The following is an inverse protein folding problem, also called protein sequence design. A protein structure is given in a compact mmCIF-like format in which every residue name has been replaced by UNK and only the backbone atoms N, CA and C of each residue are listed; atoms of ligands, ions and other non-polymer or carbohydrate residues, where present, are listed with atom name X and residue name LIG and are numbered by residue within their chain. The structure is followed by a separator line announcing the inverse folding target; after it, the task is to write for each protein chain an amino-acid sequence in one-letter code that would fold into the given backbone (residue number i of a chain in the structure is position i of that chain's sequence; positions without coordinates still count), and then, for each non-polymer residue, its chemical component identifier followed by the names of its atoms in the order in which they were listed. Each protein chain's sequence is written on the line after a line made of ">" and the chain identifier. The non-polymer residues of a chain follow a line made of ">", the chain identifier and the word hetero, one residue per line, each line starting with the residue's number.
data_IF_024144542546
#
_entry.id   IF_024144542546
#
_cell.length_a   1.000
_cell.length_b   1.000
_cell.length_c   1.000
_cell.angle_alpha   90.00
_cell.angle_beta   90.00
_cell.angle_gamma   90.00
#
_symmetry.space_group_name_H-M   'P 1'
#
loop_
_entity.id
_entity.type
_entity.pdbx_description
1 polymer ?
#
# COMPACT_ATOMS: atom_id res chain seq x y z
N UNK A 1 -3.43 13.95 6.13
CA UNK A 1 -3.14 12.18 7.48
C UNK A 1 -1.36 12.25 6.93
N UNK A 2 -1.01 11.45 7.84
CA UNK A 2 0.66 10.94 8.07
C UNK A 2 0.32 9.50 8.30
N UNK A 3 1.29 8.45 7.49
CA UNK A 3 1.45 7.19 7.78
C UNK A 3 2.21 6.89 7.32
N UNK A 4 3.16 5.44 8.29
CA UNK A 4 4.66 5.12 7.92
C UNK A 4 4.76 4.20 6.92
N UNK A 5 5.73 4.69 6.47
CA UNK A 5 6.02 3.74 5.11
C UNK A 5 7.63 2.72 5.18
N UNK A 6 7.23 1.60 5.02
CA UNK A 6 8.46 0.68 5.09
C UNK A 6 8.89 0.70 3.58
N UNK A 7 10.34 0.84 3.47
CA UNK A 7 11.05 1.46 2.40
C UNK A 7 11.44 0.26 1.29
N UNK A 8 11.18 -0.89 2.22
CA UNK A 8 11.56 -2.45 1.73
C UNK A 8 9.98 -3.15 1.30
N UNK A 9 9.16 -2.78 1.63
CA UNK A 9 7.94 -2.94 1.49
C UNK A 9 7.46 -4.49 2.50
N UNK A 10 8.45 -5.07 3.13
CA UNK A 10 8.35 -5.88 4.27
C UNK A 10 7.40 -5.01 5.56
N UNK A 11 6.28 -5.31 6.21
CA UNK A 11 6.39 -4.87 7.67
C UNK A 11 6.83 -5.47 8.60
N UNK A 12 7.17 -6.14 8.45
CA UNK A 12 8.01 -7.57 8.95
C UNK A 12 9.45 -6.48 9.90
N UNK A 13 9.52 -5.60 8.44
CA UNK A 13 11.20 -5.24 9.40
C UNK A 13 11.07 -3.83 9.87
N UNK A 14 10.93 -3.36 10.96
CA UNK A 14 10.50 -2.34 11.84
C UNK A 14 11.61 -1.36 12.53
N UNK A 15 12.71 -1.75 11.55
CA UNK A 15 13.87 -0.65 11.63
C UNK A 15 13.74 0.53 11.07
N UNK A 16 13.88 0.99 12.22
CA UNK A 16 13.95 2.88 12.09
C UNK A 16 14.48 3.49 10.78
N UNK A 17 15.29 3.07 10.18
CA UNK A 17 16.44 3.33 8.99
C UNK A 17 15.12 2.59 7.47
N UNK A 18 14.45 2.06 7.99
CA UNK A 18 13.38 1.39 6.96
C UNK A 18 12.32 1.81 7.13
N UNK A 19 11.84 2.87 7.89
CA UNK A 19 10.71 3.74 8.44
C UNK A 19 10.65 5.15 7.58
N UNK A 20 9.79 5.39 7.01
CA UNK A 20 9.54 6.86 6.42
C UNK A 20 7.93 7.36 6.60
N UNK A 21 8.29 8.80 7.60
CA UNK A 21 6.80 9.42 7.65
C UNK A 21 6.32 9.91 6.36
N UNK A 22 5.25 9.89 5.75
CA UNK A 22 4.71 10.25 4.60
C UNK A 22 3.52 10.52 4.37
N UNK A 23 2.89 11.86 3.62
CA UNK A 23 1.69 12.22 3.46
C UNK A 23 0.82 10.75 3.03
N UNK A 24 -0.53 11.21 3.21
CA UNK A 24 -1.33 9.84 2.08
C UNK A 24 -1.13 9.57 0.93
N UNK A 25 -0.99 10.79 0.19
CA UNK A 25 -0.74 10.98 -1.55
C UNK A 25 0.79 10.50 -1.91
N UNK A 26 1.58 10.80 -0.57
CA UNK A 26 2.68 10.17 -1.06
C UNK A 26 3.28 9.07 -0.85
N UNK A 27 2.38 8.61 -0.17
CA UNK A 27 2.53 6.83 0.58
C UNK A 27 1.88 5.90 -0.80
N UNK A 28 0.83 6.70 -1.56
CA UNK A 28 0.23 5.95 -2.18
C UNK A 28 1.11 5.84 -3.77
N UNK A 29 2.01 7.06 -3.91
CA UNK A 29 2.58 6.83 -4.99
C UNK A 29 3.37 6.41 -4.93
N UNK A 30 4.36 5.45 -3.51
CA UNK A 30 5.20 5.01 -3.85
C UNK A 30 5.27 3.40 -4.15
N UNK A 31 3.82 3.40 -3.60
CA UNK A 31 2.78 1.98 -3.67
C UNK A 31 2.31 1.65 -5.21
N UNK A 32 2.34 3.05 -6.14
CA UNK A 32 1.70 2.38 -7.39
C UNK A 32 2.63 1.78 -8.17
N UNK A 33 3.77 1.46 -8.55
CA UNK A 33 4.27 0.83 -9.37
C UNK A 33 3.91 -0.83 -8.94
N UNK A 34 3.35 -0.74 -8.07
CA UNK A 34 3.77 -2.38 -7.36
C UNK A 34 2.46 -3.58 -7.46
N UNK A 35 1.91 -3.06 -8.77
CA UNK A 35 0.88 -3.39 -9.24
C UNK A 35 1.80 -5.07 -9.83
N UNK A 36 2.11 -5.74 -8.89
CA UNK A 36 2.38 -7.41 -9.00
C UNK A 36 1.19 -8.28 -10.48
N UNK A 37 1.83 -9.35 -10.82
CA UNK A 37 0.91 -9.61 -11.82
C UNK A 37 -0.33 -10.45 -10.42
N UNK A 38 -1.78 -9.62 -11.06
CA UNK A 38 -2.49 -10.00 -10.42
C UNK A 38 -3.20 -11.18 -11.31
N UNK A 39 -3.28 -12.32 -10.22
CA UNK A 39 -3.92 -13.74 -10.93
C UNK A 39 -5.27 -13.30 -11.02
N UNK A 40 -5.67 -13.85 -12.40
CA UNK A 40 -7.40 -13.56 -13.01
C UNK A 40 -8.30 -14.34 -11.68
N UNK A 41 -9.07 -13.44 -11.12
CA UNK A 41 -10.00 -13.49 -10.09
C UNK A 41 -9.76 -13.05 -8.84
N UNK A 42 -8.45 -12.24 -8.91
CA UNK A 42 -7.84 -11.44 -7.41
C UNK A 42 -8.58 -10.08 -7.27
N UNK A 43 -9.12 -9.63 -8.13
CA UNK A 43 -9.47 -8.66 -8.04
C UNK A 43 -11.35 -8.62 -8.49
N UNK A 44 -12.02 -8.92 -7.10
CA UNK A 44 -13.29 -8.72 -7.31
C UNK A 44 -14.18 -7.89 -6.33
N UNK A 45 -14.45 -6.54 -7.61
CA UNK A 45 -15.04 -5.44 -6.76
C UNK A 45 -16.53 -5.95 -6.32
N UNK A 46 -16.96 -6.28 -4.62
CA UNK A 46 -18.01 -6.91 -4.35
C UNK A 46 -18.81 -4.82 -4.38
N UNK A 47 -19.23 -4.62 -5.32
CA UNK A 47 -20.36 -3.39 -5.19
C UNK A 47 -21.26 -3.56 -3.90
N UNK A 48 -21.48 -3.95 -2.69
CA UNK A 48 -22.18 -3.70 -1.62
C UNK A 48 -22.51 -2.55 -0.81
N UNK A 49 -22.93 -1.56 -1.56
CA UNK A 49 -24.12 -0.01 -0.79
C UNK A 49 -24.68 0.25 -2.22
N UNK A 50 -25.47 -0.31 -2.27
CA UNK A 50 -27.15 0.30 -2.67
C UNK A 50 -28.08 0.01 -2.19
N UNK A 51 -28.47 0.56 -0.89
CA UNK A 51 -29.59 1.04 -0.66
C UNK A 51 -29.42 1.86 0.57
#
# INVERSE_FOLDING_TARGET
>A
MMAVHHCDYDPGNNSPSNLKALCSPCHLHYHRRQQGNVTPGQLRLKFSCLI
#
